data_IF_085488654898
#
_entry.id   IF_085488654898
#
_cell.length_a   1.000
_cell.length_b   1.000
_cell.length_c   1.000
_cell.angle_alpha   90.00
_cell.angle_beta   90.00
_cell.angle_gamma   90.00
#
_symmetry.space_group_name_H-M   'P 1'
#
loop_
_entity.id
_entity.type
_entity.pdbx_description
1 polymer ?
#
# COMPACT_ATOMS: atom_id res chain seq x y z
N UNK A 1 -29.13 -17.94 11.81
CA UNK A 1 -28.20 -17.27 11.96
C UNK A 1 -26.36 -18.15 11.91
N UNK A 2 -25.69 -18.40 11.08
CA UNK A 2 -24.91 -19.34 11.64
C UNK A 2 -23.66 -18.80 12.75
N UNK A 3 -23.75 -19.37 13.75
CA UNK A 3 -22.65 -18.91 14.90
C UNK A 3 -21.77 -18.84 14.70
N UNK A 4 -20.92 -20.03 13.80
CA UNK A 4 -19.21 -19.59 13.39
C UNK A 4 -19.26 -18.14 12.87
N UNK A 5 -20.67 -17.91 11.35
CA UNK A 5 -20.26 -16.25 10.87
C UNK A 5 -20.25 -15.31 11.98
N UNK A 6 -21.16 -14.89 13.08
CA UNK A 6 -21.33 -14.50 14.18
C UNK A 6 -20.05 -14.18 14.84
N UNK A 7 -19.81 -15.05 15.25
CA UNK A 7 -17.78 -14.87 16.10
C UNK A 7 -17.11 -14.78 15.22
N UNK A 8 -16.79 -15.08 13.60
CA UNK A 8 -15.89 -14.49 12.96
C UNK A 8 -15.99 -13.44 12.56
N UNK A 9 -17.16 -12.61 12.54
CA UNK A 9 -17.61 -11.50 11.99
C UNK A 9 -17.17 -10.51 13.22
N UNK A 10 -17.75 -10.63 14.28
CA UNK A 10 -17.14 -10.02 15.58
C UNK A 10 -15.37 -10.20 15.81
N UNK A 11 -14.75 -11.59 15.89
CA UNK A 11 -13.64 -11.13 15.95
C UNK A 11 -12.89 -10.39 14.95
N UNK A 12 -13.22 -10.40 13.74
CA UNK A 12 -12.73 -9.68 12.66
C UNK A 12 -12.97 -7.88 12.88
N UNK A 13 -14.55 -7.38 13.12
CA UNK A 13 -14.52 -6.25 13.67
C UNK A 13 -14.35 -5.42 14.86
N UNK A 14 -13.26 -6.43 15.45
CA UNK A 14 -12.72 -6.20 16.92
C UNK A 14 -11.26 -6.04 15.97
N UNK A 15 -10.98 -6.73 15.61
CA UNK A 15 -9.50 -6.66 14.99
C UNK A 15 -9.07 -5.28 14.12
N UNK A 16 -10.14 -5.27 13.17
CA UNK A 16 -10.22 -3.73 12.47
C UNK A 16 -10.73 -2.79 13.17
N UNK A 17 -11.56 -2.40 14.25
CA UNK A 17 -11.77 -1.52 14.70
C UNK A 17 -10.09 -0.75 15.27
N UNK A 18 -9.68 -1.60 16.01
CA UNK A 18 -8.35 -1.23 16.46
C UNK A 18 -7.16 -1.18 15.82
N UNK A 19 -6.92 -1.17 14.78
CA UNK A 19 -6.48 -0.72 13.15
C UNK A 19 -6.93 0.60 12.63
N UNK A 20 -8.16 1.41 13.56
CA UNK A 20 -8.96 2.52 12.48
C UNK A 20 -9.19 2.20 11.16
N UNK A 21 -9.90 0.94 11.48
CA UNK A 21 -10.71 0.60 9.87
C UNK A 21 -11.84 1.00 9.69
N UNK A 22 -12.07 1.78 9.13
CA UNK A 22 -13.77 2.22 8.74
C UNK A 22 -14.53 1.65 7.61
N UNK A 23 -15.45 1.06 8.26
CA UNK A 23 -16.54 0.25 6.85
C UNK A 23 -16.53 0.71 5.70
N UNK A 24 -16.10 1.70 5.06
CA UNK A 24 -15.93 2.81 4.15
C UNK A 24 -14.81 2.40 3.03
N UNK A 25 -13.91 1.71 3.45
CA UNK A 25 -12.81 1.31 3.40
C UNK A 25 -12.87 -0.23 2.62
N UNK A 26 -13.84 -0.63 3.30
CA UNK A 26 -14.56 -2.00 2.93
C UNK A 26 -14.39 -2.36 1.57
N UNK A 27 -14.92 -1.25 0.60
CA UNK A 27 -14.92 -1.43 -0.76
C UNK A 27 -13.97 -1.38 -1.27
N UNK A 28 -12.76 -1.35 -0.92
CA UNK A 28 -11.19 -1.41 -1.67
C UNK A 28 -10.55 -2.77 -1.78
N UNK A 29 -11.68 -3.39 -3.44
CA UNK A 29 -10.53 -4.66 -3.67
C UNK A 29 -10.29 -5.67 -2.69
N UNK A 30 -11.33 -6.96 -3.41
CA UNK A 30 -11.29 -8.45 -3.11
C UNK A 30 -10.15 -8.96 -2.29
N UNK A 31 -8.59 -8.96 -3.38
CA UNK A 31 -7.25 -9.36 -2.63
C UNK A 31 -6.51 -8.66 -1.03
N UNK A 32 -7.27 -7.38 -1.21
CA UNK A 32 -6.58 -6.80 0.15
C UNK A 32 -7.82 -7.32 1.10
N UNK A 33 -9.16 -7.64 1.18
CA UNK A 33 -9.49 -8.11 2.17
C UNK A 33 -9.79 -9.72 2.65
N UNK A 34 -9.12 -10.41 1.98
CA UNK A 34 -8.78 -11.86 2.00
C UNK A 34 -7.28 -11.52 3.13
N UNK A 35 -6.45 -10.80 2.46
CA UNK A 35 -5.17 -10.56 3.43
C UNK A 35 -5.61 -10.06 5.73
N UNK A 36 -6.55 -9.08 5.64
CA UNK A 36 -7.02 -8.95 6.21
C UNK A 36 -7.98 -9.60 7.38
N UNK A 37 -8.72 -10.86 6.45
CA UNK A 37 -9.07 -11.89 7.18
C UNK A 37 -7.95 -13.21 7.52
N UNK A 38 -7.56 -13.17 6.69
CA UNK A 38 -6.29 -14.16 7.16
C UNK A 38 -5.44 -14.21 8.12
N UNK A 39 -4.96 -12.67 8.54
CA UNK A 39 -4.48 -11.97 9.86
C UNK A 39 -5.37 -11.96 10.79
N UNK A 40 -6.52 -11.58 10.50
CA UNK A 40 -7.61 -11.26 11.78
C UNK A 40 -7.72 -12.71 12.05
N UNK A 41 -8.60 -13.68 11.39
CA UNK A 41 -8.61 -14.76 11.98
C UNK A 41 -7.87 -16.00 11.84
N UNK A 42 -7.01 -15.93 11.55
CA UNK A 42 -5.43 -16.55 11.86
C UNK A 42 -5.88 -17.84 10.89
N UNK A 43 -6.53 -17.66 9.69
CA UNK A 43 -7.32 -18.99 9.09
C UNK A 43 -7.70 -17.82 7.69
N UNK A 44 -7.91 -18.78 6.56
CA UNK A 44 -9.08 -18.25 5.18
C UNK A 44 -10.42 -18.90 5.46
N UNK A 45 -11.23 -17.54 5.39
CA UNK A 45 -12.87 -17.86 5.38
C UNK A 45 -13.19 -18.66 4.70
N UNK A 46 -13.69 -19.59 4.23
CA UNK A 46 -14.45 -20.34 3.39
C UNK A 46 -15.18 -19.29 2.60
N UNK A 47 -14.98 -19.32 1.26
CA UNK A 47 -15.51 -18.77 0.04
C UNK A 47 -17.26 -18.25 -0.06
N UNK A 48 -17.41 -19.40 -0.04
CA UNK A 48 -19.44 -19.33 0.65
C UNK A 48 -19.56 -18.44 1.51
N UNK A 49 -19.04 -18.18 2.43
CA UNK A 49 -19.20 -16.82 3.86
C UNK A 49 -18.57 -15.78 3.34
N UNK A 50 -17.58 -15.53 2.64
CA UNK A 50 -16.96 -14.22 2.69
C UNK A 50 -17.38 -12.85 2.55
N UNK A 51 -18.63 -13.09 1.54
CA UNK A 51 -19.34 -11.71 1.43
C UNK A 51 -20.21 -11.26 2.64
N UNK A 52 -20.63 -12.94 3.20
CA UNK A 52 -21.43 -12.70 4.18
C UNK A 52 -20.71 -11.76 5.64
N UNK A 53 -19.63 -12.39 5.75
CA UNK A 53 -18.84 -11.91 6.60
C UNK A 53 -18.70 -10.46 6.57
N UNK A 54 -18.43 -10.14 5.40
CA UNK A 54 -17.99 -8.87 5.26
C UNK A 54 -18.72 -7.80 5.39
N UNK A 55 -20.20 -7.86 4.90
CA UNK A 55 -21.92 -7.67 5.35
C UNK A 55 -21.88 -7.22 6.97
N UNK A 56 -21.34 -8.44 7.72
CA UNK A 56 -21.63 -8.30 9.06
C UNK A 56 -20.85 -7.85 9.99
N UNK A 57 -19.42 -8.11 9.13
CA UNK A 57 -18.51 -7.12 10.35
C UNK A 57 -18.51 -5.32 9.14
N UNK A 58 -19.10 -5.02 8.74
CA UNK A 58 -19.40 -3.55 8.37
C UNK A 58 -20.37 -3.30 9.02
N UNK A 59 -21.31 -3.56 9.24
CA UNK A 59 -22.86 -3.35 10.26
C UNK A 59 -22.19 -3.53 11.50
N UNK A 60 -21.31 -4.33 12.09
CA UNK A 60 -20.66 -3.81 13.21
C UNK A 60 -19.98 -3.27 13.62
N UNK A 61 -18.56 -2.77 12.49
CA UNK A 61 -17.99 -1.32 12.22
C UNK A 61 -19.00 -0.48 12.70
N UNK A 62 -20.19 0.06 11.67
CA UNK A 62 -20.95 1.15 11.62
C UNK A 62 -21.52 1.06 13.37
N UNK A 63 -21.59 -0.44 13.92
CA UNK A 63 -22.63 0.37 14.98
C UNK A 63 -21.68 0.14 16.17
N UNK A 64 -20.44 0.06 16.35
CA UNK A 64 -19.62 0.49 17.08
C UNK A 64 -18.99 2.12 16.89
N UNK A 65 -19.05 2.71 16.01
CA UNK A 65 -18.66 4.03 15.36
C UNK A 65 -19.90 4.90 15.86
N UNK A 66 -21.09 4.71 15.54
CA UNK A 66 -22.20 4.93 16.34
C UNK A 66 -22.24 5.01 18.00
N UNK A 67 -22.10 3.84 18.86
CA UNK A 67 -22.03 3.82 20.01
C UNK A 67 -20.92 4.60 20.49
N UNK A 68 -19.70 4.56 20.07
CA UNK A 68 -18.45 5.58 20.54
C UNK A 68 -18.93 7.15 20.21
N UNK A 69 -19.68 7.53 19.08
CA UNK A 69 -20.43 8.81 19.33
C UNK A 69 -20.85 9.42 20.00
N UNK A 70 -22.39 8.43 20.66
CA UNK A 70 -23.29 8.34 21.43
C UNK A 70 -22.60 8.52 22.60
N UNK A 71 -21.49 7.76 22.87
CA UNK A 71 -20.38 7.60 24.26
C UNK A 71 -19.51 8.90 24.03
N UNK A 72 -19.11 9.42 23.64
CA UNK A 72 -18.14 10.14 23.38
C UNK A 72 -17.14 9.85 23.79
N UNK A 73 -17.23 8.45 23.26
CA UNK A 73 -15.46 7.54 23.14
C UNK A 73 -14.53 8.24 22.12
N UNK A 74 -13.21 8.20 22.28
CA UNK A 74 -12.22 8.07 21.89
C UNK A 74 -12.07 7.14 20.77
N UNK A 75 -12.36 7.38 19.33
CA UNK A 75 -12.01 6.66 18.27
C UNK A 75 -10.31 6.60 18.00
N UNK A 76 -9.66 4.78 17.39
CA UNK A 76 -8.64 4.86 17.05
C UNK A 76 -8.64 5.53 15.70
N UNK A 77 -6.58 6.08 16.27
CA UNK A 77 -6.29 6.94 14.80
C UNK A 77 -6.87 5.81 13.20
N UNK A 78 -7.60 6.49 12.60
CA UNK A 78 -8.28 6.09 11.19
C UNK A 78 -6.59 5.56 10.35
N UNK A 79 -6.84 4.46 9.67
CA UNK A 79 -5.99 3.71 8.61
C UNK A 79 -6.37 4.78 7.75
N UNK A 80 -5.24 4.93 7.00
CA UNK A 80 -5.22 5.77 5.50
C UNK A 80 -5.73 4.91 4.13
N UNK A 81 -5.49 3.55 4.70
CA UNK A 81 -5.92 2.31 3.26
C UNK A 81 -6.22 1.35 4.30
N UNK A 82 -6.43 0.36 3.23
CA UNK A 82 -6.43 -1.32 3.84
C UNK A 82 -4.85 -1.70 4.08
N UNK A 83 -4.14 -1.56 3.09
CA UNK A 83 -2.64 -2.28 3.44
C UNK A 83 -2.15 -1.71 4.38
N UNK A 84 -2.21 -0.09 4.67
CA UNK A 84 -2.23 0.56 6.90
C UNK A 84 -2.69 -0.55 7.41
N UNK A 85 -3.88 -0.64 7.51
CA UNK A 85 -4.59 -1.48 8.24
C UNK A 85 -3.25 -3.22 8.23
N UNK A 86 -2.81 -3.89 7.81
CA UNK A 86 -2.54 -5.05 7.27
C UNK A 86 -1.09 -5.37 7.50
N UNK A 87 -0.01 -3.55 6.81
CA UNK A 87 1.26 -3.72 6.98
C UNK A 87 1.35 -2.64 7.82
N UNK A 88 1.26 -2.89 8.89
CA UNK A 88 1.53 -0.81 9.84
C UNK A 88 2.58 -0.22 9.64
N UNK A 89 3.94 -0.79 9.33
CA UNK A 89 5.28 -0.25 9.28
C UNK A 89 5.90 -0.28 7.47
N UNK A 90 4.89 -0.88 6.81
CA UNK A 90 5.27 -0.93 5.54
C UNK A 90 4.25 -0.82 4.12
N UNK A 91 3.29 -0.01 4.44
CA UNK A 91 2.25 0.30 3.43
C UNK A 91 2.54 0.35 2.36
N UNK A 92 2.63 -0.10 1.09
CA UNK A 92 3.23 0.00 -0.43
C UNK A 92 3.00 1.33 -0.84
N UNK A 93 1.43 2.36 -0.46
CA UNK A 93 1.28 3.44 -0.73
C UNK A 93 1.63 4.26 0.16
N UNK A 94 1.95 4.60 1.45
CA UNK A 94 2.43 5.11 2.42
C UNK A 94 3.39 4.95 3.05
N UNK A 95 4.28 4.15 3.53
CA UNK A 95 5.48 3.79 3.35
C UNK A 95 6.36 4.51 2.23
N UNK A 96 6.31 5.29 2.30
CA UNK A 96 7.24 6.45 0.96
C UNK A 96 8.55 5.18 1.18
N UNK A 97 8.57 4.82 -0.25
CA UNK A 97 9.98 4.38 -1.09
C UNK A 97 10.94 5.67 -0.64
N UNK A 98 11.60 5.36 -0.18
CA UNK A 98 12.90 6.35 0.27
C UNK A 98 14.17 5.87 -1.23
N UNK A 99 14.67 7.05 -1.28
CA UNK A 99 15.64 7.06 -2.24
C UNK A 99 16.56 6.54 -1.62
N UNK A 100 17.03 5.51 -2.00
CA UNK A 100 18.16 4.46 -2.28
C UNK A 100 19.72 5.47 -1.84
N UNK A 101 19.69 6.47 -2.35
CA UNK A 101 21.03 7.18 -2.31
C UNK A 101 21.04 8.49 -1.21
N UNK A 102 19.94 9.01 -1.17
CA UNK A 102 19.78 10.05 -0.12
C UNK A 102 19.09 10.08 1.35
N UNK A 103 18.19 8.46 0.79
CA UNK A 103 17.02 8.55 1.96
C UNK A 103 15.98 9.18 2.20
N UNK A 104 15.64 10.26 1.38
CA UNK A 104 14.52 11.19 1.46
C UNK A 104 13.80 10.40 0.61
N UNK A 105 12.27 11.06 1.21
CA UNK A 105 10.82 10.55 0.06
C UNK A 105 10.90 10.37 -1.30
N UNK A 106 10.71 9.60 -1.94
CA UNK A 106 10.61 9.57 -3.42
C UNK A 106 8.71 9.89 -3.61
N UNK A 107 8.83 10.86 -4.84
CA UNK A 107 7.77 11.32 -5.51
C UNK A 107 7.35 9.96 -5.98
N UNK A 108 5.49 9.67 -6.06
CA UNK A 108 4.54 8.82 -6.19
C UNK A 108 5.22 7.97 -7.61
N UNK A 109 4.80 9.33 -8.54
CA UNK A 109 5.03 8.88 -9.81
C UNK A 109 6.43 8.23 -10.81
N UNK A 110 7.84 8.36 -9.74
CA UNK A 110 8.85 7.82 -9.57
C UNK A 110 8.90 6.45 -8.88
N UNK A 111 8.68 5.89 -8.14
CA UNK A 111 7.93 4.94 -7.51
C UNK A 111 7.11 3.63 -8.99
N UNK A 112 6.23 4.59 -9.11
CA UNK A 112 5.35 3.71 -9.97
C UNK A 112 5.77 3.42 -11.65
N UNK A 113 6.94 4.14 -11.92
CA UNK A 113 7.70 3.58 -12.36
C UNK A 113 8.53 2.69 -12.68
N UNK A 114 8.96 2.32 -11.57
CA UNK A 114 10.32 1.39 -10.75
C UNK A 114 11.34 2.07 -10.40
N UNK A 115 11.14 3.37 -10.45
CA UNK A 115 12.51 3.94 -9.59
C UNK A 115 12.61 3.93 -8.07
N UNK A 116 13.72 3.41 -7.72
CA UNK A 116 14.05 3.58 -6.32
C UNK A 116 15.26 5.07 -5.90
N UNK A 117 15.10 5.27 -6.82
CA UNK A 117 16.15 6.82 -6.69
C UNK A 117 15.53 8.24 -6.92
N UNK A 118 15.90 9.18 -6.63
CA UNK A 118 15.30 10.74 -6.50
C UNK A 118 16.13 10.85 -8.79
N UNK A 119 15.59 11.57 -9.90
CA UNK A 119 16.15 11.66 -11.37
C UNK A 119 17.64 12.37 -11.02
N UNK A 120 17.31 13.34 -9.70
CA UNK A 120 18.81 13.97 -9.39
C UNK A 120 20.13 13.40 -8.41
N UNK A 121 19.50 11.86 -7.98
CA UNK A 121 20.48 11.42 -7.57
C UNK A 121 20.87 10.09 -8.19
N UNK A 122 20.38 9.85 -9.58
CA UNK A 122 20.93 8.72 -10.42
C UNK A 122 22.15 9.20 -11.62
N UNK A 123 22.61 10.21 -11.18
CA UNK A 123 23.65 10.88 -11.50
C UNK A 123 24.84 10.29 -11.52
N UNK A 124 25.31 9.47 -12.47
CA UNK A 124 26.82 9.12 -12.03
C UNK A 124 27.59 10.08 -12.29
N UNK A 125 28.61 10.50 -10.95
CA UNK A 125 29.42 11.25 -10.59
C UNK A 125 29.29 12.55 -10.75
N UNK A 126 29.69 13.19 -9.12
CA UNK A 126 30.80 13.87 -9.12
C UNK A 126 32.09 13.25 -7.96
N UNK A 127 31.80 11.78 -7.67
CA UNK A 127 33.15 11.10 -7.40
C UNK A 127 33.30 10.03 -7.55
N UNK A 128 34.31 10.11 -8.51
CA UNK A 128 34.55 8.94 -8.94
C UNK A 128 35.38 8.37 -10.42
N UNK A 129 36.23 8.85 -10.91
CA UNK A 129 37.61 7.99 -12.15
C UNK A 129 37.27 8.04 -13.47
N UNK A 130 37.86 8.27 -14.62
CA UNK A 130 37.70 8.48 -15.63
C UNK A 130 38.26 7.19 -16.48
N UNK A 131 37.46 6.58 -16.11
CA UNK A 131 37.51 5.36 -17.18
C UNK A 131 36.67 4.32 -17.64
N UNK A 132 36.44 3.80 -19.00
CA UNK A 132 35.52 3.47 -19.50
C UNK A 132 34.44 4.16 -19.73
N UNK A 133 34.33 5.42 -20.79
CA UNK A 133 33.91 5.64 -21.86
C UNK A 133 34.66 5.56 -23.27
N UNK A 134 35.10 4.20 -23.63
CA UNK A 134 35.03 4.18 -24.73
C UNK A 134 35.06 2.74 -25.12
N UNK A 135 33.62 2.47 -25.53
CA UNK A 135 32.78 1.52 -26.16
C UNK A 135 31.56 1.53 -26.74
N UNK A 136 30.82 2.61 -26.41
CA UNK A 136 29.62 2.47 -27.13
C UNK A 136 29.05 3.47 -27.80
N UNK A 137 30.49 4.21 -28.50
CA UNK A 137 30.22 5.34 -29.84
C UNK A 137 30.31 4.37 -31.25
N UNK A 138 30.42 2.74 -31.35
CA UNK A 138 30.66 2.20 -32.42
C UNK A 138 29.15 1.72 -32.78
N UNK A 139 27.69 1.97 -32.40
CA UNK A 139 26.26 1.84 -32.29
C UNK A 139 25.41 2.43 -33.27
N UNK A 140 26.05 3.53 -33.10
CA UNK A 140 24.76 3.82 -34.44
C UNK A 140 25.50 4.97 -35.18
N UNK A 141 26.04 4.07 -36.03
CA UNK A 141 26.49 4.45 -37.75
C UNK A 141 24.94 5.23 -38.34
N UNK A 142 25.59 6.43 -39.21
CA UNK A 142 24.22 6.84 -40.25
C UNK A 142 24.64 8.53 -40.01
N UNK A 143 25.67 9.05 -40.35
CA UNK A 143 25.95 9.76 -42.13
C UNK A 143 25.43 10.98 -41.77
N UNK A 144 26.33 11.86 -42.32
CA UNK A 144 26.22 13.03 -43.21
C UNK A 144 25.72 13.74 -43.81
N UNK A 145 25.56 15.27 -43.95
CA UNK A 145 25.30 16.54 -44.84
C UNK A 145 25.52 17.37 -44.26
N UNK A 146 26.24 18.35 -44.22
CA UNK A 146 27.07 19.03 -45.63
C UNK A 146 26.81 20.46 -44.94
N UNK A 147 27.83 21.30 -44.38
CA UNK A 147 28.00 23.13 -44.38
C UNK A 147 28.14 23.36 -45.96
N UNK A 148 27.99 24.30 -46.50
CA UNK A 148 28.59 26.02 -46.11
C UNK A 148 27.84 27.13 -45.71
N UNK A 149 28.38 27.98 -45.25
CA UNK A 149 29.50 29.07 -44.95
C UNK A 149 29.57 29.92 -43.84
#
# INVERSE_FOLDING_TARGET
MDEQLTMAAKTLARWCYARGLDERLLGCGEQLLKAVVDQALGQPAPAHLEHSLWRQTATLLRQRRDWDRDHQVSQPTPAACLPCVVTVDQCPTHAGRRCRACGGQLHRVVVDEGFDTHPCCDRPGEHGSPAVVKDTAQLLGGTLLAQPT
#
